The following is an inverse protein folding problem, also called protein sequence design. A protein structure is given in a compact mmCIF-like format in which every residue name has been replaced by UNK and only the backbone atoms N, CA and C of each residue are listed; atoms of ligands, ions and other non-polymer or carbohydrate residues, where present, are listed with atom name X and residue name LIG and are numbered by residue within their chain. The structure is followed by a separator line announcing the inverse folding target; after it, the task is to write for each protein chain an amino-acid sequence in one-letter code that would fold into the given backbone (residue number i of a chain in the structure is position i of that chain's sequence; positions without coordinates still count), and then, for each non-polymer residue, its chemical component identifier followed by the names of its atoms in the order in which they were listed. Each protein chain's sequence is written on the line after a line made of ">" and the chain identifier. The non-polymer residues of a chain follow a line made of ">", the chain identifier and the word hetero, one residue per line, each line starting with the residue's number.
data_IF_335945412990
#
_entry.id   IF_335945412990
#
_cell.length_a   1.000
_cell.length_b   1.000
_cell.length_c   1.000
_cell.angle_alpha   90.00
_cell.angle_beta   90.00
_cell.angle_gamma   90.00
#
_symmetry.space_group_name_H-M   'P 1'
#
loop_
_entity.id
_entity.type
_entity.pdbx_description
1 polymer ?
#
# COMPACT_ATOMS: atom_id res chain seq x y z
N UNK A 1 14.24 2.44 -22.11
CA UNK A 1 13.79 2.09 -21.22
C UNK A 1 11.83 2.29 -20.70
N UNK A 2 11.42 1.27 -20.88
CA UNK A 2 9.60 1.25 -20.38
C UNK A 2 9.45 2.06 -19.26
N UNK A 3 8.35 2.61 -18.65
CA UNK A 3 7.97 3.39 -16.95
C UNK A 3 8.13 2.02 -16.42
N UNK A 4 7.78 1.18 -16.62
CA UNK A 4 8.13 -0.26 -15.84
C UNK A 4 9.86 -0.05 -14.93
N UNK A 5 10.80 -0.67 -16.24
CA UNK A 5 12.11 0.41 -15.88
C UNK A 5 12.79 1.09 -15.63
N UNK A 6 12.06 2.13 -15.31
CA UNK A 6 12.22 3.71 -14.83
C UNK A 6 12.05 3.51 -13.57
N UNK A 7 10.62 3.04 -12.98
CA UNK A 7 10.38 2.89 -11.77
C UNK A 7 10.55 2.53 -10.99
N UNK A 8 11.31 0.80 -10.76
CA UNK A 8 12.41 0.00 -10.87
C UNK A 8 13.68 0.44 -10.59
N UNK A 9 14.00 1.31 -11.05
CA UNK A 9 15.74 2.05 -11.64
C UNK A 9 15.74 2.84 -10.39
N UNK A 10 17.01 2.69 -10.00
CA UNK A 10 17.51 3.63 -8.85
C UNK A 10 18.21 5.29 -9.64
N UNK A 11 18.34 4.91 -11.28
CA UNK A 11 18.66 6.14 -11.81
C UNK A 11 17.68 6.92 -11.90
N UNK A 12 16.25 6.87 -11.27
CA UNK A 12 15.16 7.64 -11.85
C UNK A 12 15.09 8.30 -10.41
N UNK A 13 14.14 9.54 -10.15
CA UNK A 13 12.96 9.60 -9.40
C UNK A 13 11.43 10.00 -9.77
N UNK A 14 10.60 9.54 -9.36
CA UNK A 14 9.15 9.41 -9.44
C UNK A 14 8.62 10.94 -8.67
N UNK A 15 8.27 11.69 -9.41
CA UNK A 15 7.82 13.24 -8.99
C UNK A 15 6.14 13.23 -9.55
N UNK A 16 5.50 12.97 -8.43
CA UNK A 16 4.07 13.19 -8.69
C UNK A 16 3.87 14.71 -8.44
N UNK A 17 3.19 15.21 -9.37
CA UNK A 17 2.93 16.50 -9.50
C UNK A 17 1.36 16.57 -10.18
N UNK A 18 0.95 17.74 -10.20
CA UNK A 18 -0.04 18.57 -11.39
C UNK A 18 0.16 18.70 -12.61
N UNK A 19 -0.62 18.34 -13.76
CA UNK A 19 -0.72 18.59 -14.65
C UNK A 19 0.09 19.97 -15.12
N UNK A 20 -0.23 20.80 -14.70
CA UNK A 20 0.35 22.38 -14.76
C UNK A 20 1.63 22.05 -14.75
N UNK A 21 2.25 21.83 -13.61
CA UNK A 21 3.54 21.17 -13.29
C UNK A 21 4.81 20.23 -14.16
N UNK A 22 3.56 19.40 -14.79
CA UNK A 22 4.23 18.72 -15.61
C UNK A 22 4.32 19.27 -17.02
N UNK A 23 3.33 20.05 -17.42
CA UNK A 23 3.78 20.80 -18.67
C UNK A 23 4.95 21.35 -18.45
N UNK A 24 5.47 22.53 -17.64
CA UNK A 24 6.32 22.86 -17.02
C UNK A 24 7.60 22.19 -17.48
N UNK A 25 7.76 21.03 -16.57
CA UNK A 25 8.76 20.31 -16.28
C UNK A 25 8.88 19.78 -18.11
N UNK A 26 7.81 19.71 -18.60
CA UNK A 26 8.09 19.02 -20.22
C UNK A 26 8.63 19.98 -21.10
N UNK A 27 8.16 21.40 -20.59
CA UNK A 27 8.62 22.20 -21.79
C UNK A 27 10.05 22.52 -21.47
N UNK A 28 10.40 22.76 -20.03
CA UNK A 28 11.92 22.72 -20.08
C UNK A 28 12.66 21.90 -19.90
N UNK A 29 12.27 20.54 -20.47
CA UNK A 29 13.10 19.54 -20.40
C UNK A 29 12.52 17.91 -21.18
N UNK A 30 12.47 17.97 -22.00
CA UNK A 30 11.73 17.38 -23.21
C UNK A 30 11.69 16.01 -22.99
N UNK A 31 13.01 15.17 -22.00
CA UNK A 31 13.44 14.02 -21.97
C UNK A 31 12.71 13.63 -20.99
N UNK A 32 11.62 13.94 -20.20
CA UNK A 32 10.95 13.95 -19.29
C UNK A 32 10.09 12.81 -20.00
N UNK A 33 9.37 11.55 -19.11
CA UNK A 33 8.06 10.44 -19.48
C UNK A 33 6.96 11.25 -18.72
N UNK A 34 6.14 11.41 -18.37
CA UNK A 34 5.32 11.36 -17.40
C UNK A 34 3.94 10.49 -17.74
N UNK A 35 3.41 10.20 -16.99
CA UNK A 35 2.19 9.14 -17.08
C UNK A 35 1.12 9.58 -15.97
N UNK A 36 -0.15 9.71 -17.15
CA UNK A 36 -1.41 10.11 -16.26
C UNK A 36 -1.71 9.15 -14.90
N UNK A 37 -1.86 9.22 -14.30
CA UNK A 37 -2.86 8.41 -13.19
C UNK A 37 -4.08 8.66 -12.79
N UNK A 38 -4.58 9.69 -13.32
CA UNK A 38 -5.85 10.33 -13.27
C UNK A 38 -6.40 11.75 -12.40
N UNK A 39 -7.83 12.23 -12.83
CA UNK A 39 -7.56 13.80 -12.43
C UNK A 39 -6.82 14.66 -12.96
N UNK A 40 -6.03 15.47 -11.98
CA UNK A 40 -5.16 16.11 -12.54
C UNK A 40 -3.98 15.81 -12.54
N UNK A 41 -4.02 14.73 -12.01
CA UNK A 41 -2.49 14.10 -11.23
C UNK A 41 -1.93 13.09 -12.18
N UNK A 42 -0.31 13.10 -12.21
CA UNK A 42 0.54 12.61 -13.22
C UNK A 42 1.98 12.27 -12.45
N UNK A 43 3.00 11.11 -13.05
CA UNK A 43 4.04 10.84 -12.53
C UNK A 43 4.88 11.20 -13.58
N UNK A 44 6.25 11.72 -13.34
CA UNK A 44 7.45 12.72 -14.06
C UNK A 44 8.45 11.34 -13.57
N UNK A 45 9.05 10.52 -14.68
CA UNK A 45 10.34 9.89 -14.53
C UNK A 45 11.68 11.01 -14.88
N UNK A 46 12.13 11.43 -13.99
CA UNK A 46 13.36 12.53 -13.92
C UNK A 46 14.80 11.30 -13.76
N UNK A 47 15.70 11.53 -14.56
CA UNK A 47 17.24 11.40 -14.23
C UNK A 47 17.65 11.75 -13.16
N UNK A 48 18.23 11.20 -12.57
CA UNK A 48 18.61 11.56 -10.74
C UNK A 48 20.32 12.53 -11.41
N UNK A 49 20.51 12.28 -12.17
CA UNK A 49 21.98 12.93 -12.81
C UNK A 49 21.62 14.30 -13.44
N UNK A 50 19.76 14.54 -13.53
CA UNK A 50 19.66 15.76 -14.44
C UNK A 50 18.64 16.58 -13.43
N UNK A 51 18.52 15.99 -12.32
CA UNK A 51 17.64 16.77 -11.11
C UNK A 51 18.60 17.01 -10.31
N UNK A 52 18.74 18.42 -9.90
CA UNK A 52 19.42 19.13 -8.90
C UNK A 52 19.12 18.20 -7.41
N UNK A 53 20.36 18.13 -6.58
CA UNK A 53 20.08 17.27 -5.28
C UNK A 53 18.82 18.24 -4.61
N UNK A 54 18.08 17.72 -3.79
CA UNK A 54 17.17 18.44 -3.18
C UNK A 54 16.94 20.06 -2.37
N UNK A 55 18.35 20.20 -2.52
CA UNK A 55 18.62 21.24 -2.28
C UNK A 55 17.97 22.63 -2.83
N UNK A 56 16.79 22.37 -4.10
CA UNK A 56 16.34 23.42 -5.00
C UNK A 56 15.51 23.44 -4.57
N UNK A 57 14.87 23.61 -3.41
CA UNK A 57 13.70 24.37 -2.13
C UNK A 57 12.92 25.55 -2.90
N UNK A 58 13.17 25.92 -4.46
CA UNK A 58 12.51 27.39 -4.47
C UNK A 58 11.82 26.80 -5.93
N UNK A 59 11.85 25.92 -6.26
CA UNK A 59 11.23 25.55 -7.73
C UNK A 59 10.03 24.53 -7.91
N UNK A 60 9.84 23.69 -7.13
CA UNK A 60 8.45 22.66 -7.00
C UNK A 60 8.33 22.85 -5.28
N UNK A 61 6.78 22.39 -5.54
CA UNK A 61 6.09 22.59 -4.14
C UNK A 61 6.95 21.17 -3.25
N UNK A 62 7.12 21.56 -2.04
CA UNK A 62 7.27 20.12 -1.37
C UNK A 62 6.48 18.83 -1.11
N UNK A 63 5.27 18.92 -1.81
CA UNK A 63 5.07 18.10 -2.19
C UNK A 63 5.10 16.82 -3.16
N UNK A 64 5.59 17.82 -4.42
CA UNK A 64 6.09 16.63 -5.28
C UNK A 64 7.50 16.03 -5.68
N UNK A 65 8.27 17.14 -4.45
CA UNK A 65 9.49 15.73 -4.26
C UNK A 65 9.03 14.70 -3.56
N UNK A 66 10.14 13.24 -3.81
CA UNK A 66 9.95 12.00 -3.85
C UNK A 66 10.69 12.52 -2.21
N UNK A 67 9.60 11.57 -1.08
CA UNK A 67 9.98 12.12 0.38
C UNK A 67 10.29 10.17 0.87
N UNK A 68 11.46 9.98 1.53
CA UNK A 68 11.12 8.77 2.65
C UNK A 68 10.54 8.89 3.72
N UNK A 69 9.50 8.19 3.93
CA UNK A 69 8.89 7.75 5.14
C UNK A 69 9.45 6.69 6.03
N UNK A 70 9.65 6.93 7.05
CA UNK A 70 9.84 5.97 8.55
C UNK A 70 8.53 5.09 8.90
N UNK A 71 8.66 3.68 8.84
CA UNK A 71 7.53 3.03 9.49
C UNK A 71 7.15 3.83 10.75
N UNK A 72 5.90 3.60 11.02
CA UNK A 72 5.19 3.28 11.95
C UNK A 72 5.76 3.13 13.16
N UNK A 73 6.14 3.38 14.71
CA UNK A 73 6.89 2.86 15.43
C UNK A 73 5.61 2.09 16.68
N UNK A 74 6.03 0.82 17.01
CA UNK A 74 4.76 0.17 18.37
C UNK A 74 4.75 0.47 19.28
N UNK A 75 3.76 1.70 19.86
CA UNK A 75 3.39 1.54 20.92
C UNK A 75 2.15 1.83 20.82
N UNK A 76 1.27 0.39 21.44
CA UNK A 76 -0.18 0.65 21.45
C UNK A 76 -0.42 1.66 22.73
N UNK A 77 -1.27 2.61 22.43
CA UNK A 77 -1.96 3.46 23.28
C UNK A 77 -3.41 3.59 22.98
N UNK A 78 -4.22 3.11 24.06
CA UNK A 78 -5.79 2.63 23.64
C UNK A 78 -6.65 4.18 24.05
N UNK A 79 -5.90 5.35 24.36
CA UNK A 79 -5.68 6.64 24.82
C UNK A 79 -6.72 7.36 23.60
N UNK A 80 -6.03 7.45 22.44
CA UNK A 80 -6.24 7.42 21.05
C UNK A 80 -7.50 7.15 20.80
N UNK A 81 -8.10 6.18 20.97
CA UNK A 81 -9.74 5.53 20.65
C UNK A 81 -10.86 5.96 21.61
N UNK A 82 -10.70 6.07 22.74
CA UNK A 82 -11.02 6.89 23.71
C UNK A 82 -11.80 7.88 23.34
N UNK A 83 -10.93 8.99 23.30
CA UNK A 83 -10.40 10.32 23.17
C UNK A 83 -11.17 10.34 21.81
N UNK A 84 -11.03 9.98 20.47
CA UNK A 84 -11.64 10.22 19.35
C UNK A 84 -13.05 9.03 19.08
N UNK A 85 -13.66 9.24 20.63
CA UNK A 85 -14.96 8.66 19.83
C UNK A 85 -15.04 7.20 19.50
N UNK A 86 -14.51 6.51 18.93
CA UNK A 86 -14.20 5.56 18.49
C UNK A 86 -14.80 4.23 18.81
N UNK A 87 -14.63 4.30 20.50
CA UNK A 87 -14.77 3.26 21.39
C UNK A 87 -16.85 3.59 21.61
N UNK A 88 -16.85 4.41 21.53
CA UNK A 88 -18.34 4.98 21.88
C UNK A 88 -19.27 4.60 20.52
N UNK A 89 -18.81 4.33 19.08
CA UNK A 89 -19.95 4.08 18.24
C UNK A 89 -19.75 2.57 17.69
N UNK A 90 -18.50 2.12 18.41
CA UNK A 90 -18.74 0.43 18.23
C UNK A 90 -19.33 -0.34 19.23
N UNK A 91 -20.50 0.78 20.23
CA UNK A 91 -21.05 0.19 21.20
C UNK A 91 -22.72 0.29 20.81
N UNK A 92 -23.59 0.14 21.04
CA UNK A 92 -25.01 0.29 20.74
C UNK A 92 -25.00 1.96 21.22
N UNK A 93 -26.53 2.31 20.46
CA UNK A 93 -27.37 2.20 19.22
C UNK A 93 -26.56 1.93 18.36
N UNK A 94 -25.33 2.41 18.21
CA UNK A 94 -24.91 2.06 16.80
C UNK A 94 -24.23 0.87 16.55
N UNK A 95 -22.99 0.77 17.54
CA UNK A 95 -22.92 -0.89 16.67
C UNK A 95 -21.87 -0.53 15.52
N UNK A 96 -21.31 0.19 15.45
CA UNK A 96 -20.14 -0.14 13.93
C UNK A 96 -19.33 -0.64 14.11
N UNK A 97 -19.23 -1.79 13.02
CA UNK A 97 -17.77 -2.72 13.35
C UNK A 97 -17.18 -2.60 12.10
N UNK A 98 -17.52 -1.19 11.34
CA UNK A 98 -16.16 -1.14 9.93
C UNK A 98 -16.70 -2.43 8.91
N UNK A 99 -17.50 -3.41 9.12
CA UNK A 99 -17.92 -4.75 8.16
C UNK A 99 -18.26 -3.81 7.25
N UNK A 100 -18.39 -4.64 6.01
CA UNK A 100 -18.21 -4.34 4.33
C UNK A 100 -17.28 -3.03 4.05
N UNK A 101 -16.81 -2.20 4.91
CA UNK A 101 -15.58 -0.96 4.61
C UNK A 101 -13.94 -2.26 4.09
N UNK A 102 -13.56 -2.02 3.17
CA UNK A 102 -12.59 -2.09 2.07
C UNK A 102 -11.30 -0.76 2.96
N UNK A 103 -10.11 -1.29 3.42
CA UNK A 103 -9.09 -0.92 4.00
C UNK A 103 -7.86 -1.23 2.90
N UNK A 104 -7.25 -0.27 2.52
CA UNK A 104 -6.27 -0.54 1.99
C UNK A 104 -4.77 0.24 2.82
N UNK A 105 -3.77 -0.59 2.79
CA UNK A 105 -2.37 -0.65 3.29
C UNK A 105 -1.72 -0.57 2.23
N UNK A 106 -0.55 0.55 2.48
CA UNK A 106 0.75 0.33 1.20
C UNK A 106 1.83 0.59 2.67
N UNK A 107 2.27 -0.73 3.00
CA UNK A 107 2.91 -1.18 3.49
C UNK A 107 4.43 -2.21 3.74
N UNK A 108 4.76 -2.73 4.48
CA UNK A 108 6.22 -3.61 3.95
C UNK A 108 5.38 -4.91 3.46
N UNK A 109 4.18 -5.11 3.69
CA UNK A 109 3.67 -6.36 2.92
C UNK A 109 2.50 -6.69 4.28
N UNK A 110 2.33 -7.91 3.92
CA UNK A 110 1.35 -9.00 4.61
C UNK A 110 1.48 -10.21 4.64
N UNK A 111 1.73 -10.80 5.66
CA UNK A 111 1.37 -12.20 6.15
C UNK A 111 -0.06 -12.82 5.60
N UNK A 112 -0.37 -13.02 4.44
CA UNK A 112 -1.15 -13.88 4.48
C UNK A 112 -1.95 -15.02 4.53
N UNK A 113 -1.22 -15.49 5.26
CA UNK A 113 -1.57 -16.83 5.68
C UNK A 113 -1.99 -17.29 7.56
N UNK A 114 -1.69 -15.55 8.13
CA UNK A 114 -1.89 -15.24 9.66
C UNK A 114 -3.28 -15.61 9.84
N UNK A 115 -3.61 -16.51 10.63
CA UNK A 115 -5.13 -16.53 10.70
C UNK A 115 -6.44 -15.42 10.88
N UNK A 116 -5.80 -14.11 11.89
CA UNK A 116 -6.23 -12.91 11.80
C UNK A 116 -7.18 -12.63 10.54
N UNK A 117 -6.74 -12.89 9.28
CA UNK A 117 -7.03 -11.97 8.16
C UNK A 117 -7.52 -13.72 7.04
N UNK A 118 -8.16 -14.17 7.93
CA UNK A 118 -8.74 -15.70 7.39
C UNK A 118 -10.31 -15.31 8.18
N UNK A 119 -11.31 -15.91 7.23
CA UNK A 119 -12.22 -16.23 7.32
C UNK A 119 -12.81 -17.55 8.46
N UNK A 120 -13.89 -18.10 8.96
CA UNK A 120 -14.52 -18.76 9.73
C UNK A 120 -14.33 -20.35 8.42
N UNK A 121 -14.74 -19.70 7.62
CA UNK A 121 -14.45 -21.32 6.76
C UNK A 121 -12.87 -21.37 6.07
N UNK A 122 -11.81 -20.91 6.79
CA UNK A 122 -10.39 -21.18 6.33
C UNK A 122 -9.78 -20.50 4.77
N UNK A 123 -11.34 -19.46 3.85
CA UNK A 123 -11.19 -18.55 2.82
C UNK A 123 -10.33 -17.33 3.45
N UNK A 124 -9.79 -16.16 2.64
CA UNK A 124 -8.80 -15.42 3.01
C UNK A 124 -10.07 -13.91 3.08
N UNK A 125 -9.81 -13.31 3.88
CA UNK A 125 -10.37 -11.94 4.18
C UNK A 125 -10.12 -10.70 3.13
N UNK A 126 -8.37 -10.88 2.79
CA UNK A 126 -7.87 -10.05 1.71
C UNK A 126 -8.65 -10.18 0.16
N UNK A 127 -9.16 -8.78 -0.16
CA UNK A 127 -9.33 -8.86 -1.94
C UNK A 127 -8.33 -9.07 -2.59
N UNK A 128 -6.93 -8.40 -2.51
CA UNK A 128 -5.90 -8.53 -3.47
C UNK A 128 -4.85 -8.48 -2.64
N UNK A 129 -3.14 -9.00 -3.02
CA UNK A 129 -2.35 -8.29 -2.67
C UNK A 129 -0.89 -7.71 -4.04
N UNK A 130 -0.84 -6.76 -4.20
CA UNK A 130 0.06 -5.89 -4.98
C UNK A 130 1.21 -5.97 -4.08
N UNK A 131 2.19 -7.14 -4.56
CA UNK A 131 3.34 -7.16 -4.45
C UNK A 131 4.85 -6.12 -5.42
N UNK A 132 4.88 -5.33 -5.08
CA UNK A 132 6.09 -4.15 -5.40
C UNK A 132 7.14 -4.88 -5.82
N UNK A 133 7.79 -5.58 -5.38
CA UNK A 133 9.31 -6.60 -5.66
C UNK A 133 9.42 -7.40 -5.76
N UNK A 134 7.79 -7.61 -6.27
CA UNK A 134 7.99 -9.21 -7.29
C UNK A 134 7.15 -8.87 -8.93
N UNK A 135 8.28 -9.54 -9.56
CA UNK A 135 7.96 -8.51 -11.15
C UNK A 135 7.31 -9.91 -12.31
N UNK A 136 7.48 -11.12 -11.42
CA UNK A 136 7.36 -11.92 -12.97
C UNK A 136 5.10 -12.21 -12.94
N UNK A 137 4.90 -12.14 -12.43
CA UNK A 137 3.40 -11.84 -12.52
C UNK A 137 2.95 -10.57 -13.25
N UNK A 138 1.51 -10.62 -13.25
CA UNK A 138 0.73 -9.23 -13.99
C UNK A 138 0.59 -8.33 -12.91
N UNK A 139 0.85 -7.21 -13.46
CA UNK A 139 0.79 -6.05 -12.10
C UNK A 139 -0.81 -5.71 -11.90
N UNK A 140 -1.20 -4.65 -11.40
CA UNK A 140 -3.55 -4.47 -11.52
C UNK A 140 -3.13 -3.44 -12.35
N UNK A 141 -4.74 -3.19 -12.46
CA UNK A 141 -4.86 -2.75 -14.33
C UNK A 141 -4.25 -1.20 -14.14
N UNK A 142 -3.29 -0.49 -15.05
CA UNK A 142 -3.26 0.96 -15.16
C UNK A 142 -2.10 0.76 -14.42
N UNK A 143 -1.01 0.08 -13.50
CA UNK A 143 -0.11 -0.60 -13.00
C UNK A 143 1.12 -0.75 -14.15
N UNK A 144 2.36 -0.73 -13.96
CA UNK A 144 3.32 -0.75 -14.71
C UNK A 144 4.33 -1.87 -14.25
N UNK A 145 4.25 -2.11 -12.68
CA UNK A 145 4.87 -2.77 -12.10
C UNK A 145 4.68 -3.67 -10.93
N UNK A 146 5.35 -4.73 -10.30
CA UNK A 146 4.70 -5.23 -9.62
C UNK A 146 4.24 -6.68 -9.46
N UNK A 147 3.33 -7.64 -9.18
CA UNK A 147 2.46 -8.48 -9.35
C UNK A 147 1.21 -8.57 -8.33
N UNK A 148 0.07 -8.60 -8.95
CA UNK A 148 -1.03 -8.45 -8.55
C UNK A 148 -1.77 -10.04 -8.09
N UNK A 149 -1.75 -10.23 -6.91
CA UNK A 149 -2.51 -11.54 -6.36
C UNK A 149 -4.14 -11.33 -5.59
N UNK A 150 -4.91 -11.83 -6.44
CA UNK A 150 -6.21 -11.67 -6.24
C UNK A 150 -6.89 -12.54 -5.38
N UNK A 151 -7.88 -12.27 -4.54
CA UNK A 151 -8.60 -13.03 -3.74
C UNK A 151 -8.55 -14.51 -3.79
N UNK A 152 -8.74 -14.91 -5.29
CA UNK A 152 -9.22 -16.57 -5.76
C UNK A 152 -7.51 -17.39 -5.49
N UNK A 153 -6.49 -16.25 -6.32
CA UNK A 153 -5.33 -17.04 -6.09
C UNK A 153 -4.61 -17.22 -4.25
N UNK A 154 -5.20 -15.93 -3.97
CA UNK A 154 -4.24 -16.03 -2.28
C UNK A 154 -5.66 -17.88 -1.47
N UNK A 155 -6.77 -17.77 -1.89
CA UNK A 155 -7.09 -18.98 -1.60
C UNK A 155 -6.68 -20.06 -1.82
N UNK A 156 -6.68 -20.54 -3.61
CA UNK A 156 -5.61 -21.47 -3.87
C UNK A 156 -4.36 -21.55 -2.96
N UNK A 157 -3.37 -20.60 -2.62
CA UNK A 157 -2.43 -20.62 -2.05
C UNK A 157 -2.94 -21.11 -0.59
N UNK A 158 -3.71 -20.91 -0.06
CA UNK A 158 -3.78 -21.53 1.37
C UNK A 158 -4.61 -22.72 1.26
N UNK A 159 -4.90 -23.35 0.07
CA UNK A 159 -5.45 -25.03 -0.06
C UNK A 159 -4.13 -25.39 -0.19
N UNK A 160 -2.75 -25.18 -0.77
CA UNK A 160 -2.13 -25.49 -1.04
C UNK A 160 -0.94 -26.38 0.40
N UNK A 161 -0.41 -27.33 -0.37
CA UNK A 161 0.81 -27.86 0.39
C UNK A 161 1.56 -26.45 0.88
N UNK A 162 1.95 -26.05 -0.15
CA UNK A 162 3.39 -25.13 -0.30
C UNK A 162 2.36 -23.74 -0.81
N UNK A 163 2.07 -23.13 0.33
CA UNK A 163 1.25 -21.76 -0.10
C UNK A 163 2.30 -20.61 -1.48
N UNK A 164 3.37 -20.54 -0.79
CA UNK A 164 4.64 -19.90 -1.15
C UNK A 164 5.10 -19.80 -2.27
N UNK A 165 4.69 -21.43 -3.22
CA UNK A 165 4.92 -21.66 -4.65
C UNK A 165 3.95 -21.16 -5.64
N UNK A 166 2.70 -20.55 -4.92
CA UNK A 166 1.42 -20.32 -5.58
C UNK A 166 1.59 -18.29 -5.53
N UNK A 167 1.52 -18.52 -4.17
CA UNK A 167 1.94 -16.78 -3.38
C UNK A 167 3.07 -16.34 -2.97
N UNK A 168 4.38 -15.99 -3.68
CA UNK A 168 5.35 -15.30 -2.82
C UNK A 168 5.20 -14.39 -2.23
N UNK A 169 4.99 -13.82 -2.17
CA UNK A 169 4.48 -12.65 -1.22
C UNK A 169 4.76 -12.96 0.53
N UNK A 170 5.70 -11.88 0.75
CA UNK A 170 5.97 -12.21 2.13
C UNK A 170 6.11 -10.71 2.75
N UNK A 171 6.31 -10.49 4.12
CA UNK A 171 6.11 -9.67 4.74
C UNK A 171 7.37 -10.07 6.17
N UNK A 172 8.23 -10.18 5.12
CA UNK A 172 9.58 -9.76 6.01
C UNK A 172 10.46 -8.88 7.21
N UNK A 173 9.55 -7.66 7.56
CA UNK A 173 9.67 -6.88 9.11
C UNK A 173 8.39 -7.03 9.77
N UNK A 174 7.45 -7.57 9.17
CA UNK A 174 6.29 -7.84 9.83
C UNK A 174 5.48 -6.60 10.45
N UNK A 175 5.90 -4.87 10.05
CA UNK A 175 4.83 -3.84 10.36
C UNK A 175 3.85 -3.96 9.47
N UNK A 176 3.48 -4.14 8.18
CA UNK A 176 2.01 -4.18 7.37
C UNK A 176 1.57 -5.32 8.16
N UNK A 177 2.13 -6.12 8.42
CA UNK A 177 0.93 -7.39 8.80
C UNK A 177 0.39 -6.96 9.99
N UNK A 178 1.21 -6.63 11.03
CA UNK A 178 1.21 -5.75 12.26
C UNK A 178 -0.12 -4.93 12.50
N UNK A 179 0.05 -3.56 11.28
CA UNK A 179 -0.54 -2.85 11.24
C UNK A 179 -1.90 -2.85 10.27
N UNK A 180 -1.86 -3.85 9.60
CA UNK A 180 -3.54 -4.54 9.43
C UNK A 180 -3.97 -5.02 9.92
N UNK A 181 -3.46 -5.96 11.04
CA UNK A 181 -3.94 -6.54 11.82
C UNK A 181 -4.92 -6.07 13.06
N UNK A 182 -4.44 -4.67 13.17
CA UNK A 182 -4.99 -4.38 14.72
C UNK A 182 -6.31 -3.37 13.49
N UNK A 183 -6.00 -2.87 12.19
CA UNK A 183 -7.21 -2.67 11.49
C UNK A 183 -7.99 -3.36 11.31
N UNK A 184 -7.72 -4.50 10.87
CA UNK A 184 -8.93 -5.51 10.13
C UNK A 184 -8.42 -6.42 10.20
N UNK A 185 -8.16 -7.22 11.38
CA UNK A 185 -7.80 -8.62 11.64
C UNK A 185 -9.32 -9.27 12.35
N UNK A 186 -9.52 -10.29 12.57
CA UNK A 186 -10.47 -11.11 13.19
C UNK A 186 -10.22 -11.26 14.24
N UNK A 187 -10.82 -11.62 15.35
CA UNK A 187 -10.42 -11.59 16.70
C UNK A 187 -10.15 -13.83 16.59
N UNK A 188 -9.31 -13.77 17.41
CA UNK A 188 -9.06 -14.89 17.43
C UNK A 188 -8.65 -15.47 18.81
N UNK A 189 -9.08 -14.78 19.83
CA UNK A 189 -9.52 -14.72 21.14
C UNK A 189 -9.99 -14.17 21.69
N UNK A 190 -11.27 -14.49 22.45
CA UNK A 190 -12.39 -13.76 23.48
C UNK A 190 -11.74 -12.42 24.28
N UNK A 191 -10.43 -12.75 24.57
CA UNK A 191 -9.50 -11.49 25.45
C UNK A 191 -8.88 -10.65 24.27
N UNK A 192 -8.29 -10.66 23.17
CA UNK A 192 -8.02 -9.75 22.50
C UNK A 192 -8.74 -8.70 21.60
N UNK A 193 -9.85 -7.72 22.18
CA UNK A 193 -10.90 -7.29 21.42
C UNK A 193 -10.47 -5.86 20.45
N UNK A 194 -9.73 -6.00 19.39
CA UNK A 194 -9.22 -5.12 18.65
C UNK A 194 -9.60 -5.69 17.16
N UNK A 195 -10.78 -6.71 16.96
CA UNK A 195 -11.42 -6.76 15.98
C UNK A 195 -12.31 -5.78 15.02
N UNK A 196 -12.03 -4.95 14.41
CA UNK A 196 -13.00 -4.63 13.17
C UNK A 196 -13.70 -5.97 12.72
N UNK A 197 -15.08 -5.41 12.19
CA UNK A 197 -15.44 -6.41 11.61
C UNK A 197 -15.69 -6.26 9.77
N UNK A 198 -14.18 -5.31 9.96
CA UNK A 198 -13.99 -4.95 8.56
C UNK A 198 -13.10 -6.05 7.43
#
# INVERSE_FOLDING_TARGET
>A
MTNREKIISNDFYDVVADYVLLEELRASAPAYVYQPVGGEIGIAYIERNKFPPLSVGGMYPYESIPKLYGLMQDTFDPAPLLVSGITAVSRPPLSLTGRGVVVGFLDTGIDYQNPVFLNEDGGTRLLGIWDQTIQEGEPPAGIYYGTEYRRDVINAALQSEDPLSIVPSVDENGHGTALASVAAGSLLNEGLSFASGA
#
